data_IF_603026025171
#
_entry.id   IF_603026025171
#
_cell.length_a   1.000
_cell.length_b   1.000
_cell.length_c   1.000
_cell.angle_alpha   90.00
_cell.angle_beta   90.00
_cell.angle_gamma   90.00
#
_symmetry.space_group_name_H-M   'P 1'
#
loop_
_entity.id
_entity.type
_entity.pdbx_description
1 polymer ?
#
# COMPACT_ATOMS: atom_id res chain seq x y z
N UNK A 1 0.55 11.39 3.34
CA UNK A 1 -0.16 11.83 2.56
C UNK A 1 -0.93 10.79 1.99
N UNK A 2 -2.04 10.87 1.35
CA UNK A 2 -3.10 9.95 1.36
C UNK A 2 -3.66 10.05 -0.64
N UNK A 3 -3.38 8.19 -1.02
CA UNK A 3 -2.99 8.14 -2.05
C UNK A 3 -4.49 7.39 -2.57
N UNK A 4 -5.08 7.29 -3.46
CA UNK A 4 -6.04 6.32 -4.09
C UNK A 4 -5.28 5.06 -4.35
N UNK A 5 -5.81 4.45 -4.40
CA UNK A 5 -5.18 2.88 -5.11
C UNK A 5 -5.64 2.21 -6.22
N UNK A 6 -4.88 1.99 -7.06
CA UNK A 6 -5.25 1.84 -8.33
C UNK A 6 -5.64 2.53 -9.44
N UNK A 7 -6.39 3.39 -9.41
CA UNK A 7 -6.17 4.52 -9.82
C UNK A 7 -6.98 5.03 -10.85
N UNK A 8 -8.06 3.37 -11.75
CA UNK A 8 -9.16 3.32 -12.00
C UNK A 8 -9.89 3.43 -11.40
N UNK A 9 -10.18 2.41 -10.30
CA UNK A 9 -11.85 2.48 -9.74
C UNK A 9 -10.95 2.09 -8.07
N UNK A 10 -10.58 3.36 -7.41
CA UNK A 10 -10.28 3.04 -6.34
C UNK A 10 -11.21 2.03 -5.30
N UNK A 11 -10.30 1.68 -4.55
CA UNK A 11 -11.15 1.17 -3.86
C UNK A 11 -10.73 1.32 -2.10
N UNK A 12 -9.86 2.05 -1.88
CA UNK A 12 -9.04 2.38 0.05
C UNK A 12 -8.46 4.36 -1.03
N UNK A 13 -8.24 4.64 0.31
CA UNK A 13 -7.60 5.53 0.55
C UNK A 13 -6.39 5.19 1.86
N UNK A 14 -5.04 5.22 0.68
CA UNK A 14 -4.10 4.89 1.67
C UNK A 14 -2.89 5.81 2.17
N UNK A 15 -3.05 5.98 3.67
CA UNK A 15 -2.29 7.27 4.12
C UNK A 15 -0.27 6.57 4.21
N UNK A 16 0.40 7.20 3.98
CA UNK A 16 1.61 6.92 3.65
C UNK A 16 2.29 7.97 4.49
N UNK A 17 3.22 7.08 5.04
CA UNK A 17 3.80 8.08 6.07
C UNK A 17 5.32 7.44 6.13
N UNK A 18 6.40 8.15 6.74
CA UNK A 18 7.96 7.78 7.45
C UNK A 18 7.77 7.39 8.51
N UNK A 19 8.04 6.18 9.16
CA UNK A 19 8.33 6.21 10.87
C UNK A 19 9.82 5.01 10.81
N UNK A 20 10.88 5.61 11.59
CA UNK A 20 12.02 5.67 11.27
C UNK A 20 12.34 5.36 9.85
N UNK A 21 12.79 5.82 9.21
CA UNK A 21 13.14 5.40 8.08
C UNK A 21 12.80 4.97 7.03
N UNK A 22 11.58 4.31 7.38
CA UNK A 22 10.68 3.14 6.13
C UNK A 22 9.56 4.14 6.15
N UNK A 23 8.96 3.50 4.92
CA UNK A 23 7.37 4.13 4.99
C UNK A 23 6.65 3.02 5.17
N UNK A 24 5.35 3.63 5.95
CA UNK A 24 4.20 2.55 6.24
C UNK A 24 3.42 2.66 5.69
N UNK A 25 2.07 1.84 5.06
CA UNK A 25 1.06 2.63 4.98
C UNK A 25 -0.46 2.20 5.17
N UNK A 26 -1.29 3.04 5.49
CA UNK A 26 -2.52 2.28 6.20
C UNK A 26 -3.64 3.34 5.28
N UNK A 27 -4.53 1.83 5.67
CA UNK A 27 -6.08 2.56 5.17
C UNK A 27 -6.38 3.60 6.33
N UNK A 28 -6.86 4.61 5.16
CA UNK A 28 -7.25 5.55 5.90
C UNK A 28 -9.11 5.69 5.28
N UNK A 29 -9.00 5.36 4.54
CA UNK A 29 -10.51 5.28 4.28
C UNK A 29 -11.03 3.65 3.19
N UNK A 30 -12.00 3.04 3.35
CA UNK A 30 -12.46 1.76 2.56
C UNK A 30 -13.40 2.99 1.88
N UNK A 31 -13.49 2.77 0.16
CA UNK A 31 -14.29 3.40 -0.70
C UNK A 31 -15.39 2.26 -1.44
N UNK A 32 -14.62 1.25 -1.20
CA UNK A 32 -16.19 0.22 -1.80
C UNK A 32 -16.68 -0.70 -0.75
N UNK A 33 -18.04 -0.27 -1.55
CA UNK A 33 -19.12 -0.79 -0.16
C UNK A 33 -18.71 -2.25 -0.40
N UNK A 34 -18.74 -3.01 -1.07
CA UNK A 34 -18.65 -4.31 -0.95
C UNK A 34 -17.27 -4.65 -0.28
N UNK A 35 -16.27 -3.96 0.21
CA UNK A 35 -15.18 -4.61 1.16
C UNK A 35 -16.01 -4.61 2.36
N UNK A 36 -14.83 -6.26 3.38
CA UNK A 36 -15.19 -6.26 4.07
C UNK A 36 -15.00 -5.38 5.74
N UNK A 37 -15.36 -4.97 6.95
CA UNK A 37 -14.96 -4.24 7.87
C UNK A 37 -13.52 -4.66 8.22
N UNK A 38 -13.18 -5.89 8.41
CA UNK A 38 -12.20 -6.42 9.07
C UNK A 38 -11.47 -7.32 8.07
N UNK A 39 -10.08 -7.60 8.47
CA UNK A 39 -8.70 -8.54 7.42
C UNK A 39 -9.14 -9.77 8.32
N UNK A 40 -10.38 -10.50 7.90
CA UNK A 40 -10.58 -11.99 8.05
C UNK A 40 -9.71 -12.58 7.57
N UNK A 41 -8.65 -12.54 6.86
CA UNK A 41 -7.88 -13.27 5.65
C UNK A 41 -6.42 -12.90 5.79
N UNK A 42 -6.30 -11.94 6.71
CA UNK A 42 -5.12 -11.53 7.24
C UNK A 42 -4.11 -12.71 8.38
N UNK A 43 -2.92 -13.24 8.09
CA UNK A 43 -2.27 -14.62 8.93
C UNK A 43 -1.50 -14.05 10.14
N UNK A 44 -1.32 -12.72 10.08
CA UNK A 44 -0.44 -12.11 11.41
C UNK A 44 -1.01 -11.54 12.74
N UNK A 45 -0.79 -10.29 12.86
CA UNK A 45 -1.10 -9.21 13.78
C UNK A 45 -2.40 -8.65 13.49
N UNK A 46 -2.55 -8.67 12.27
CA UNK A 46 -3.85 -8.20 11.63
C UNK A 46 -4.73 -9.18 11.21
N UNK A 47 -4.61 -9.86 11.98
CA UNK A 47 -5.96 -11.17 11.59
C UNK A 47 -7.33 -10.26 12.41
N UNK A 48 -8.49 -10.08 11.67
CA UNK A 48 -9.49 -9.61 11.86
C UNK A 48 -9.47 -7.96 12.76
N UNK A 49 -8.54 -7.35 12.20
CA UNK A 49 -8.15 -5.89 12.67
C UNK A 49 -9.18 -5.22 11.88
N UNK A 50 -9.64 -4.10 11.99
CA UNK A 50 -9.97 -2.96 11.33
C UNK A 50 -9.54 -2.99 10.29
N UNK A 51 -9.97 -2.88 9.02
CA UNK A 51 -9.63 -2.22 7.53
C UNK A 51 -9.58 -1.15 7.39
N UNK A 52 -9.93 -0.19 8.42
CA UNK A 52 -9.58 1.18 8.47
C UNK A 52 -8.57 1.25 9.31
N UNK A 53 -7.69 1.71 9.51
CA UNK A 53 -6.07 1.57 10.25
C UNK A 53 -5.68 0.76 10.28
N UNK A 54 -5.57 0.01 8.83
CA UNK A 54 -4.86 -1.74 8.72
C UNK A 54 -3.78 -0.80 8.25
N UNK A 55 -2.49 -1.84 8.46
CA UNK A 55 -1.73 -1.16 8.06
C UNK A 55 -0.51 -2.03 6.90
N UNK A 56 -1.05 -1.39 5.89
CA UNK A 56 -0.77 -2.34 4.66
C UNK A 56 0.38 -2.40 3.87
N UNK A 57 0.97 -1.28 4.11
CA UNK A 57 2.54 -1.09 3.52
C UNK A 57 3.58 -0.99 5.18
N UNK A 58 4.57 -1.90 4.83
CA UNK A 58 5.56 -2.10 6.16
C UNK A 58 6.76 -2.30 5.08
N UNK A 59 7.97 -1.42 5.91
CA UNK A 59 9.62 -1.68 6.08
C UNK A 59 10.10 -1.70 4.56
N UNK A 60 8.98 -0.20 3.97
CA UNK A 60 10.08 -0.07 2.81
C UNK A 60 11.03 0.75 3.00
N UNK A 61 12.03 0.93 2.62
CA UNK A 61 13.56 1.49 2.45
C UNK A 61 13.52 2.52 1.84
N UNK A 62 14.29 3.74 1.62
CA UNK A 62 14.54 4.50 0.68
C UNK A 62 15.94 4.15 -0.11
N UNK A 63 15.74 3.89 -1.31
CA UNK A 63 16.89 3.71 -2.48
C UNK A 63 17.48 4.78 -3.02
N UNK A 64 18.23 5.71 -2.50
CA UNK A 64 18.67 7.16 -2.68
C UNK A 64 19.47 7.44 -4.11
N UNK A 65 20.06 6.19 -4.77
CA UNK A 65 20.78 6.23 -5.99
C UNK A 65 19.24 5.66 -7.29
N UNK A 66 18.44 5.04 -7.14
CA UNK A 66 17.48 4.61 -7.84
C UNK A 66 15.74 5.33 -7.55
N UNK A 67 16.23 6.33 -6.83
CA UNK A 67 15.03 7.31 -6.10
C UNK A 67 13.72 6.40 -6.30
N UNK A 68 13.91 4.82 -5.11
CA UNK A 68 12.91 4.19 -4.94
C UNK A 68 12.30 4.24 -3.39
N UNK A 69 11.26 3.54 -2.95
CA UNK A 69 11.24 2.58 -1.47
C UNK A 69 11.67 0.85 -1.87
N UNK A 70 12.08 0.37 -1.75
CA UNK A 70 12.66 -1.00 -1.83
C UNK A 70 12.53 -1.72 -0.63
N UNK A 71 12.54 -3.20 -0.45
CA UNK A 71 12.34 -4.16 0.12
C UNK A 71 11.36 -4.04 1.50
N UNK A 72 10.50 -3.42 1.06
CA UNK A 72 9.02 -3.22 1.49
C UNK A 72 8.20 -4.44 1.30
N UNK A 73 6.79 -4.29 1.88
CA UNK A 73 6.00 -5.59 1.90
C UNK A 73 4.25 -4.83 1.46
N UNK A 74 3.83 -5.24 0.94
CA UNK A 74 2.16 -4.59 0.79
C UNK A 74 1.31 -5.62 1.04
N UNK A 75 0.19 -5.79 1.45
CA UNK A 75 -0.92 -6.93 1.94
C UNK A 75 -1.89 -6.47 1.15
N UNK A 76 -2.26 -7.66 0.27
CA UNK A 76 -4.12 -7.35 -0.02
C UNK A 76 -4.97 -8.37 1.18
N UNK A 77 -5.11 -7.31 1.66
CA UNK A 77 -6.42 -7.14 2.56
C UNK A 77 -7.42 -8.33 2.14
N UNK A 78 -7.64 -8.38 0.69
CA UNK A 78 -8.83 -8.95 -0.06
C UNK A 78 -8.86 -10.78 0.15
N UNK A 79 -7.71 -11.32 -0.36
CA UNK A 79 -6.97 -12.25 0.10
C UNK A 79 -6.49 -12.72 1.32
N UNK A 80 -5.57 -11.48 2.19
CA UNK A 80 -4.55 -12.12 2.71
C UNK A 80 -2.81 -12.56 2.08
N UNK A 81 -2.87 -11.64 0.92
CA UNK A 81 -1.79 -12.22 0.60
C UNK A 81 -0.72 -11.17 0.54
N UNK A 82 0.58 -11.29 0.99
CA UNK A 82 1.46 -10.31 1.34
C UNK A 82 2.40 -10.52 -0.28
N UNK A 83 3.06 -9.21 -0.59
CA UNK A 83 3.72 -9.02 -1.38
C UNK A 83 4.91 -8.54 -1.18
N UNK A 84 6.37 -8.76 -1.77
CA UNK A 84 7.20 -7.67 -1.91
C UNK A 84 6.91 -6.19 -2.45
N UNK A 85 7.42 -5.61 -2.19
CA UNK A 85 6.90 -4.06 -2.85
C UNK A 85 8.09 -3.15 -3.24
N UNK A 86 8.06 -2.58 -4.27
CA UNK A 86 8.79 -1.53 -4.72
C UNK A 86 7.88 -0.41 -4.93
N UNK A 87 8.20 0.66 -4.54
CA UNK A 87 7.22 2.10 -4.77
C UNK A 87 8.27 2.81 -5.60
N UNK A 88 8.01 3.31 -6.47
CA UNK A 88 8.45 4.37 -7.23
C UNK A 88 7.84 5.54 -7.66
N UNK A 89 8.26 6.68 -6.65
CA UNK A 89 7.66 7.92 -6.69
C UNK A 89 7.97 8.80 -8.47
N UNK A 90 6.60 9.38 -8.72
CA UNK A 90 6.62 10.18 -10.02
C UNK A 90 6.47 11.42 -9.96
N UNK A 91 6.30 12.47 -10.74
CA UNK A 91 5.49 13.32 -10.93
C UNK A 91 5.18 14.51 -9.35
N UNK A 92 6.79 14.14 -8.76
CA UNK A 92 7.14 15.23 -7.43
C UNK A 92 6.11 14.87 -6.24
N UNK A 93 6.20 13.19 -6.73
CA UNK A 93 5.53 12.54 -5.57
C UNK A 93 3.99 12.48 -5.42
N UNK A 94 2.95 13.03 -6.63
CA UNK A 94 1.58 12.73 -6.63
C UNK A 94 1.38 11.97 -7.28
N UNK A 95 2.29 10.70 -7.53
CA UNK A 95 1.86 9.76 -8.23
C UNK A 95 3.37 8.64 -7.75
N UNK A 96 2.64 7.72 -7.38
CA UNK A 96 3.66 6.49 -7.31
C UNK A 96 3.37 5.04 -7.88
N UNK A 97 3.83 4.46 -8.24
CA UNK A 97 3.55 3.49 -9.13
C UNK A 97 4.19 2.53 -7.89
N UNK A 98 3.15 1.65 -7.76
CA UNK A 98 3.55 0.53 -7.00
C UNK A 98 3.25 -0.81 -7.23
N UNK A 99 4.63 -1.38 -7.08
CA UNK A 99 4.40 -2.74 -7.92
C UNK A 99 4.95 -4.31 -6.61
N UNK A 100 4.06 -5.02 -6.73
CA UNK A 100 4.03 -5.66 -5.93
C UNK A 100 4.51 -7.33 -6.32
N UNK A 101 5.49 -8.36 -5.62
CA UNK A 101 6.27 -9.46 -6.21
C UNK A 101 5.57 -10.52 -5.18
N UNK A 102 5.21 -11.69 -6.30
CA UNK A 102 4.88 -12.95 -5.29
C UNK A 102 5.81 -13.93 -6.44
N UNK A 103 7.06 -14.46 -6.06
CA UNK A 103 7.41 -15.44 -6.61
C UNK A 103 7.92 -15.05 -8.00
N UNK A 104 7.41 -15.52 -9.26
CA UNK A 104 8.15 -15.27 -10.52
C UNK A 104 6.61 -14.33 -11.02
N UNK A 105 5.77 -13.93 -10.60
CA UNK A 105 4.28 -13.07 -10.62
C UNK A 105 4.99 -11.67 -9.88
N UNK A 106 4.57 -10.41 -10.85
CA UNK A 106 4.42 -9.06 -10.37
C UNK A 106 3.12 -8.43 -10.83
N UNK A 107 3.24 -7.16 -9.89
CA UNK A 107 1.62 -6.67 -10.20
C UNK A 107 2.06 -4.93 -10.03
N UNK A 108 1.68 -4.18 -11.49
CA UNK A 108 1.73 -2.58 -11.14
C UNK A 108 0.56 -2.41 -10.87
N UNK A 109 0.30 -0.93 -10.56
CA UNK A 109 -0.55 -0.60 -10.20
C UNK A 109 0.09 1.21 -9.78
N UNK A 110 -0.76 2.36 -9.87
CA UNK A 110 -0.60 3.79 -10.17
C UNK A 110 -1.83 3.99 -9.43
N UNK A 111 -1.26 4.61 -8.06
CA UNK A 111 -1.94 5.06 -6.91
C UNK A 111 -1.74 6.63 -7.05
N UNK A 112 -2.27 7.46 -7.16
CA UNK A 112 -2.50 8.83 -7.29
C UNK A 112 -2.91 9.53 -5.84
N UNK A 113 -2.02 10.67 -5.94
CA UNK A 113 -2.22 11.50 -4.53
C UNK A 113 -3.28 12.60 -4.14
N UNK A 114 -4.47 12.02 -3.05
CA UNK A 114 -5.34 12.50 -3.08
C UNK A 114 -5.42 13.65 -1.55
N UNK A 115 -6.11 15.23 -1.98
CA UNK A 115 -6.03 15.97 -1.31
C UNK A 115 -5.07 17.15 -1.54
N UNK A 116 -5.14 18.15 -1.25
CA UNK A 116 -4.24 19.54 -1.72
C UNK A 116 -2.76 19.10 -0.84
#
# INVERSE_FOLDING_TARGET
MSFDDDGKTPTALVRIAKSNGQLIGRIEKVLDAQSETTCSKCLDDRKNQSMVGLEIIRGAKHDAQNGQWIQGRILDPDDGTEYRLVIEPQSAGQVLVIRGYWGVFWRTQIWRKQGP
#
